data_IF_450186574925
#
_entry.id   IF_450186574925
#
_cell.length_a   1.000
_cell.length_b   1.000
_cell.length_c   1.000
_cell.angle_alpha   90.00
_cell.angle_beta   90.00
_cell.angle_gamma   90.00
#
_symmetry.space_group_name_H-M   'P 1'
#
loop_
_entity.id
_entity.type
_entity.pdbx_description
1 polymer ?
#
# COMPACT_ATOMS: atom_id res chain seq x y z
N UNK A 1 -7.05 -18.48 -9.20
CA UNK A 1 -7.11 -16.91 -8.09
C UNK A 1 -7.01 -15.83 -8.80
N UNK A 2 -5.52 -15.85 -9.45
CA UNK A 2 -5.57 -14.54 -10.30
C UNK A 2 -5.63 -13.92 -10.94
N UNK A 3 -6.43 -14.44 -12.16
CA UNK A 3 -7.27 -13.82 -12.96
C UNK A 3 -8.77 -12.91 -12.31
N UNK A 4 -9.08 -13.55 -11.31
CA UNK A 4 -10.15 -12.61 -10.69
C UNK A 4 -9.87 -11.26 -10.28
N UNK A 5 -8.08 -11.58 -9.69
CA UNK A 5 -7.83 -10.50 -9.19
C UNK A 5 -6.96 -9.00 -10.02
N UNK A 6 -6.65 -9.77 -11.07
CA UNK A 6 -6.24 -8.87 -12.45
C UNK A 6 -7.17 -8.00 -13.10
N UNK A 7 -8.33 -8.73 -12.89
CA UNK A 7 -9.66 -7.91 -13.56
C UNK A 7 -10.94 -7.06 -12.31
N UNK A 8 -10.14 -7.13 -10.92
CA UNK A 8 -10.65 -6.37 -9.92
C UNK A 8 -9.85 -6.22 -9.70
N UNK A 9 -8.85 -4.86 -9.73
CA UNK A 9 -7.27 -4.52 -8.90
C UNK A 9 -7.96 -3.67 -7.83
N UNK A 10 -9.24 -3.02 -7.59
CA UNK A 10 -9.86 -2.34 -7.32
C UNK A 10 -10.68 -3.24 -6.03
N UNK A 11 -10.73 -4.24 -5.65
CA UNK A 11 -11.64 -5.03 -4.84
C UNK A 11 -11.35 -6.49 -4.88
N UNK A 12 -10.35 -6.91 -4.72
CA UNK A 12 -9.71 -8.55 -4.99
C UNK A 12 -9.80 -9.08 -3.54
N UNK A 13 -9.83 -8.37 -2.30
CA UNK A 13 -10.52 -9.39 -1.26
C UNK A 13 -12.08 -9.79 -1.29
N UNK A 14 -12.69 -8.47 -1.48
CA UNK A 14 -14.19 -8.38 -1.24
C UNK A 14 -14.54 -9.29 -3.06
N UNK A 15 -14.35 -9.28 -3.76
CA UNK A 15 -14.91 -9.23 -5.14
C UNK A 15 -13.89 -11.03 -5.35
N UNK A 16 -12.95 -11.22 -5.07
CA UNK A 16 -12.24 -12.74 -5.26
C UNK A 16 -11.67 -13.61 -4.10
N UNK A 17 -12.34 -13.24 -2.96
CA UNK A 17 -11.66 -13.54 -1.53
C UNK A 17 -10.55 -13.55 -1.79
N UNK A 18 -9.73 -12.71 -2.36
CA UNK A 18 -8.13 -13.16 -1.82
C UNK A 18 -7.53 -12.66 -0.76
N UNK A 19 -6.41 -13.52 -0.52
CA UNK A 19 -5.65 -13.36 0.89
C UNK A 19 -5.43 -11.61 0.42
N UNK A 20 -4.91 -10.63 1.75
CA UNK A 20 -4.24 -9.61 1.96
C UNK A 20 -3.08 -9.77 1.13
N UNK A 21 -1.82 -11.01 1.24
CA UNK A 21 -1.09 -10.85 0.40
C UNK A 21 -1.14 -11.55 -1.08
N UNK A 22 -2.14 -12.22 -1.43
CA UNK A 22 -2.64 -12.47 -2.83
C UNK A 22 -2.96 -10.85 -3.52
N UNK A 23 -3.58 -10.03 -3.15
CA UNK A 23 -4.01 -9.13 -3.31
C UNK A 23 -2.94 -8.07 -3.46
N UNK A 24 -1.99 -8.22 -2.57
CA UNK A 24 -0.96 -7.07 -2.44
C UNK A 24 -0.04 -7.81 -3.69
N UNK A 25 0.38 -9.36 -4.22
CA UNK A 25 0.99 -9.59 -5.09
C UNK A 25 0.73 -9.08 -6.40
N UNK A 26 -0.68 -9.21 -6.72
CA UNK A 26 -1.17 -8.91 -7.81
C UNK A 26 -0.79 -6.83 -8.32
N UNK A 27 -0.57 -6.16 -7.57
CA UNK A 27 -0.56 -4.34 -7.50
C UNK A 27 1.31 -4.59 -7.70
N UNK A 28 1.47 -3.55 -8.41
CA UNK A 28 3.46 -3.85 -8.27
C UNK A 28 3.27 -2.91 -7.47
N UNK A 29 2.85 -1.63 -7.30
CA UNK A 29 3.30 -0.57 -6.12
C UNK A 29 3.09 -1.45 -5.21
N UNK A 30 2.07 -1.86 -4.53
CA UNK A 30 1.49 -2.57 -3.07
C UNK A 30 2.18 -3.76 -2.83
N UNK A 31 2.71 -4.37 -3.83
CA UNK A 31 3.45 -5.43 -3.51
C UNK A 31 5.33 -4.51 -3.21
N UNK A 32 5.49 -3.73 -3.25
CA UNK A 32 6.53 -3.04 -3.01
C UNK A 32 6.12 -2.65 -2.17
N UNK A 33 5.73 -1.83 -1.44
CA UNK A 33 4.93 -0.87 -0.37
C UNK A 33 5.06 -2.09 0.68
N UNK A 34 4.30 -3.51 0.12
CA UNK A 34 3.91 -4.34 1.70
C UNK A 34 5.66 -5.33 1.87
N UNK A 35 6.32 -5.76 0.85
CA UNK A 35 7.36 -6.28 0.92
C UNK A 35 8.35 -5.11 2.09
N UNK A 36 8.52 -3.90 1.69
CA UNK A 36 9.11 -3.00 2.01
C UNK A 36 8.37 -2.25 3.66
N UNK A 37 7.35 -2.72 4.11
CA UNK A 37 7.04 -2.79 5.11
C UNK A 37 7.34 -3.89 6.00
N UNK A 38 7.61 -4.94 5.79
CA UNK A 38 8.43 -6.04 6.12
C UNK A 38 10.00 -6.15 6.22
N UNK A 39 11.13 -5.62 5.18
CA UNK A 39 11.93 -5.53 5.41
C UNK A 39 12.33 -4.15 5.38
N UNK A 40 13.89 -3.86 6.57
CA UNK A 40 14.70 -2.92 6.85
C UNK A 40 14.82 -1.79 5.77
N UNK A 41 14.82 -0.56 6.11
CA UNK A 41 15.33 0.80 5.26
C UNK A 41 16.26 0.63 3.83
N UNK A 42 16.95 -0.78 3.52
CA UNK A 42 17.87 -0.89 2.73
C UNK A 42 17.19 -0.83 1.34
N UNK A 43 16.08 -1.98 1.10
CA UNK A 43 15.01 -2.17 0.09
C UNK A 43 14.28 -0.73 -0.30
N UNK A 44 14.01 -0.12 0.92
CA UNK A 44 13.84 0.57 -0.09
C UNK A 44 14.25 1.65 -0.79
N UNK A 45 15.83 2.02 -0.88
CA UNK A 45 16.56 2.42 -1.65
C UNK A 45 16.52 2.16 -3.29
N UNK A 46 16.04 0.81 -2.94
CA UNK A 46 16.51 0.07 -4.48
C UNK A 46 15.02 0.72 -5.39
N UNK A 47 14.03 1.21 -4.77
CA UNK A 47 13.10 1.88 -5.58
C UNK A 47 13.16 3.26 -6.11
N UNK A 48 14.46 3.76 -5.99
CA UNK A 48 14.70 4.97 -6.59
C UNK A 48 14.40 5.10 -7.99
N UNK A 49 14.29 4.19 -8.81
CA UNK A 49 13.88 3.77 -9.65
C UNK A 49 11.75 4.61 -10.13
N UNK A 50 10.93 4.38 -9.34
CA UNK A 50 9.76 4.73 -8.91
C UNK A 50 9.39 6.27 -9.30
N UNK A 51 8.67 6.52 -9.79
CA UNK A 51 8.29 8.46 -9.12
C UNK A 51 7.84 8.54 -8.44
N UNK A 52 7.93 9.50 -7.80
CA UNK A 52 8.38 10.45 -6.63
C UNK A 52 6.87 10.23 -5.62
N UNK A 53 5.73 10.05 -6.33
CA UNK A 53 4.28 9.83 -5.86
C UNK A 53 3.84 8.25 -5.18
N UNK A 54 4.76 7.27 -6.33
CA UNK A 54 4.96 5.94 -5.38
C UNK A 54 6.08 6.24 -4.08
N UNK A 55 7.21 6.34 -4.15
CA UNK A 55 7.75 6.51 -3.07
C UNK A 55 7.27 6.94 -2.19
N UNK A 56 6.67 8.20 -2.17
CA UNK A 56 5.76 9.10 -1.00
C UNK A 56 4.82 7.76 -0.49
N UNK A 57 3.53 7.40 -1.59
CA UNK A 57 2.54 6.32 -0.89
C UNK A 57 3.25 4.94 -0.23
N UNK A 58 4.30 4.39 -0.68
CA UNK A 58 5.25 3.05 -0.24
C UNK A 58 5.40 3.61 1.33
N UNK A 59 6.20 4.80 1.43
CA UNK A 59 6.34 5.45 2.90
C UNK A 59 5.43 5.79 3.53
N UNK A 60 4.56 6.01 3.42
CA UNK A 60 3.70 6.58 4.39
C UNK A 60 2.70 5.16 4.87
N UNK A 61 2.10 3.93 3.73
CA UNK A 61 2.06 2.75 4.00
C UNK A 61 3.07 2.27 5.08
N UNK A 62 4.36 1.98 5.18
CA UNK A 62 5.36 2.02 6.36
C UNK A 62 4.87 2.37 7.12
N UNK A 63 4.76 3.59 7.16
CA UNK A 63 4.72 4.67 8.81
C UNK A 63 3.18 4.20 9.14
N UNK A 64 2.49 3.76 8.58
CA UNK A 64 0.53 3.42 8.46
C UNK A 64 0.99 2.47 9.23
N UNK A 65 1.48 0.90 8.83
CA UNK A 65 1.80 0.23 9.82
C UNK A 65 2.61 -0.23 11.31
N UNK A 66 3.73 0.88 10.87
CA UNK A 66 5.01 0.85 12.10
C UNK A 66 4.08 1.63 13.37
N UNK A 67 3.47 3.33 12.68
CA UNK A 67 3.10 4.15 14.01
C UNK A 67 1.55 4.03 13.98
N UNK A 68 0.76 3.39 13.62
CA UNK A 68 -0.61 2.82 14.37
C UNK A 68 -1.40 4.00 13.84
N UNK A 69 -1.21 4.49 12.71
CA UNK A 69 -2.01 6.21 12.06
C UNK A 69 -3.86 5.07 12.08
N UNK A 70 -4.50 6.03 11.87
CA UNK A 70 -6.02 5.84 11.87
C UNK A 70 -6.17 5.23 10.28
N UNK A 71 -7.51 4.64 10.28
CA UNK A 71 -8.02 3.93 8.43
C UNK A 71 -6.76 2.72 8.44
N UNK A 72 -7.32 2.19 7.05
CA UNK A 72 -6.86 1.07 6.73
C UNK A 72 -5.98 0.94 5.82
N UNK A 73 -4.72 1.10 6.38
CA UNK A 73 -3.78 1.24 5.53
C UNK A 73 -3.45 0.88 4.12
N UNK A 74 -3.88 -0.87 4.20
CA UNK A 74 -4.00 -0.71 2.87
C UNK A 74 -5.16 -0.40 1.71
N UNK A 75 -6.34 0.30 1.93
CA UNK A 75 -6.89 0.78 1.45
C UNK A 75 -6.65 1.86 0.80
N UNK A 76 -5.84 2.73 2.46
CA UNK A 76 -4.91 4.26 2.03
C UNK A 76 -4.05 4.00 0.81
N UNK A 77 -2.98 3.02 0.85
CA UNK A 77 -2.33 2.52 -0.38
C UNK A 77 -2.96 2.33 -2.09
N UNK A 78 -3.76 1.40 -1.79
CA UNK A 78 -4.36 1.47 -2.90
C UNK A 78 -5.25 3.14 -3.44
N UNK A 79 -5.76 3.92 -2.43
CA UNK A 79 -6.29 4.99 -3.50
C UNK A 79 -5.24 6.02 -3.53
N UNK A 80 -3.87 5.77 -3.11
CA UNK A 80 -2.62 6.06 -3.24
C UNK A 80 -2.07 5.94 -4.62
N UNK A 81 -2.41 4.62 -5.11
CA UNK A 81 -1.84 3.96 -6.45
C UNK A 81 -3.04 4.38 -7.09
N UNK A 82 -4.35 4.70 -7.37
CA UNK A 82 -5.46 5.26 -8.19
C UNK A 82 -4.84 6.84 -8.39
N UNK A 83 -4.82 7.80 -7.22
CA UNK A 83 -4.89 9.22 -7.41
C UNK A 83 -3.46 9.21 -7.22
N UNK A 84 -2.52 8.98 -7.25
CA UNK A 84 -0.89 9.25 -7.09
C UNK A 84 -0.85 9.84 -5.79
N UNK A 85 -1.77 10.18 -5.03
CA UNK A 85 -1.93 11.15 -3.58
C UNK A 85 -1.84 10.01 -2.57
N UNK A 86 -1.28 10.32 -1.07
CA UNK A 86 -1.76 9.70 -0.33
C UNK A 86 -3.41 10.58 0.41
N UNK A 87 -3.83 9.78 1.17
CA UNK A 87 -4.95 9.96 1.49
C UNK A 87 -5.41 10.71 2.62
N UNK A 88 -4.28 11.53 3.03
CA UNK A 88 -3.65 11.94 4.31
C UNK A 88 -5.30 12.21 5.65
N UNK A 89 -6.48 12.55 5.06
CA UNK A 89 -8.01 12.88 5.51
C UNK A 89 -8.05 11.79 6.25
N UNK A 90 -8.15 10.05 5.47
CA UNK A 90 -8.33 9.53 5.75
C UNK A 90 -7.45 7.98 6.33
N UNK A 91 -6.05 8.47 5.74
CA UNK A 91 -4.63 8.19 6.42
C UNK A 91 -4.06 8.63 6.95
N UNK A 92 -4.11 8.93 8.18
CA UNK A 92 -3.05 10.45 8.99
C UNK A 92 -2.60 9.60 10.32
N UNK A 93 -1.29 10.22 10.91
CA UNK A 93 -0.94 9.86 12.36
C UNK A 93 -1.84 10.10 13.31
N UNK A 94 -2.30 9.17 14.03
CA UNK A 94 -2.96 9.40 15.22
C UNK A 94 -2.28 10.56 15.76
N UNK A 95 -2.70 11.62 16.17
CA UNK A 95 -2.18 12.40 16.99
C UNK A 95 -1.97 11.92 18.02
N UNK A 96 -1.21 11.08 19.37
CA UNK A 96 -0.68 11.34 20.25
C UNK A 96 -0.98 12.86 21.23
N UNK A 97 -2.27 12.80 21.26
CA UNK A 97 -2.12 13.93 23.27
C UNK A 97 -1.15 13.04 24.21
#
# INVERSE_FOLDING_TARGET
MSCCIKSHPLNPIDSCGASEAEAIAALSVLRTAYEASRLTDDDFANNAHLPEWQQACIRNYVDCKNQGWKGRCYDCLRYCEGQQEWPFKACAPTSRK
#
